data_IF_913598624123
#
_entry.id   IF_913598624123
#
_cell.length_a   1.000
_cell.length_b   1.000
_cell.length_c   1.000
_cell.angle_alpha   90.00
_cell.angle_beta   90.00
_cell.angle_gamma   90.00
#
_symmetry.space_group_name_H-M   'P 1'
#
loop_
_entity.id
_entity.type
_entity.pdbx_description
1 polymer ?
#
# COMPACT_ATOMS: atom_id res chain seq x y z
N UNK A 1 0.44 -59.61 80.19
CA UNK A 1 -0.60 -60.23 80.41
C UNK A 1 -1.90 -60.02 79.24
N UNK A 2 -1.96 -61.29 78.14
CA UNK A 2 -3.58 -61.05 76.90
C UNK A 2 -3.48 -59.31 76.20
N UNK A 3 -3.30 -59.31 75.24
CA UNK A 3 -3.70 -60.09 73.80
C UNK A 3 -5.49 -60.08 73.48
N UNK A 4 -5.92 -59.16 72.59
CA UNK A 4 -6.87 -59.24 72.06
C UNK A 4 -6.61 -58.26 70.62
N UNK A 5 -6.94 -58.30 69.50
CA UNK A 5 -7.17 -59.32 68.50
C UNK A 5 -7.82 -58.71 67.02
N UNK A 6 -7.66 -59.31 66.22
CA UNK A 6 -8.32 -58.71 64.65
C UNK A 6 -8.00 -57.69 63.95
N UNK A 7 -7.89 -57.74 62.47
CA UNK A 7 -7.78 -58.55 61.50
C UNK A 7 -7.46 -57.97 60.23
N UNK A 8 -6.43 -58.33 59.52
CA UNK A 8 -5.95 -58.02 58.25
C UNK A 8 -6.98 -57.69 56.82
N UNK A 9 -6.65 -56.46 56.27
CA UNK A 9 -7.33 -56.12 55.16
C UNK A 9 -5.68 -55.50 54.43
N UNK A 10 -4.99 -56.48 53.21
CA UNK A 10 -3.86 -55.60 52.28
C UNK A 10 -4.49 -55.18 51.72
N UNK A 11 -4.83 -54.36 51.04
CA UNK A 11 -4.56 -53.47 49.85
C UNK A 11 -3.74 -52.80 49.09
N UNK A 12 -2.59 -53.77 48.38
CA UNK A 12 -1.68 -53.23 47.11
C UNK A 12 -2.56 -52.17 46.56
N UNK A 13 -1.90 -50.95 46.43
CA UNK A 13 -2.08 -50.06 45.29
C UNK A 13 -0.74 -49.56 44.43
N UNK A 14 -1.07 -50.37 43.54
CA UNK A 14 0.05 -51.16 42.12
C UNK A 14 0.07 -49.26 41.92
N UNK A 15 1.50 -49.37 41.20
CA UNK A 15 1.98 -47.97 40.94
C UNK A 15 1.29 -48.16 39.15
N UNK A 16 1.01 -47.01 38.15
CA UNK A 16 1.04 -46.56 37.72
C UNK A 16 0.98 -45.44 36.49
N UNK A 17 2.14 -45.35 36.22
CA UNK A 17 2.35 -43.89 35.31
C UNK A 17 1.93 -43.95 34.13
N UNK A 18 0.60 -42.92 34.65
CA UNK A 18 0.28 -42.79 32.29
C UNK A 18 0.61 -41.94 32.10
N UNK A 19 1.71 -42.53 30.81
CA UNK A 19 2.15 -41.59 29.73
C UNK A 19 1.24 -40.82 28.88
N UNK A 20 0.55 -39.71 29.07
CA UNK A 20 0.17 -38.78 28.18
C UNK A 20 0.96 -39.01 26.67
N UNK A 21 0.42 -39.46 25.77
CA UNK A 21 1.30 -40.00 24.62
C UNK A 21 0.42 -38.75 23.44
N UNK A 22 1.41 -37.54 22.98
CA UNK A 22 0.35 -36.15 22.53
C UNK A 22 0.89 -36.98 20.67
N UNK A 23 -0.02 -37.04 19.79
CA UNK A 23 0.41 -38.10 18.99
C UNK A 23 0.27 -36.48 17.69
N UNK A 24 1.75 -35.76 17.77
CA UNK A 24 2.25 -35.05 16.87
C UNK A 24 1.68 -36.07 14.78
N UNK A 25 1.03 -35.17 14.43
CA UNK A 25 0.12 -35.40 12.82
C UNK A 25 2.25 -35.32 12.39
N UNK A 26 2.35 -36.13 11.38
CA UNK A 26 3.39 -36.07 10.25
C UNK A 26 2.79 -34.76 9.07
N UNK A 27 4.18 -34.33 8.63
CA UNK A 27 3.90 -33.51 7.58
C UNK A 27 2.86 -33.86 6.28
N UNK A 28 3.45 -35.12 6.06
CA UNK A 28 2.78 -36.45 5.13
C UNK A 28 1.21 -36.49 5.02
N UNK A 29 0.83 -36.99 6.49
CA UNK A 29 -0.02 -37.20 6.53
C UNK A 29 -1.25 -35.79 6.65
N UNK A 30 -0.44 -34.82 6.71
CA UNK A 30 -1.46 -33.46 6.64
C UNK A 30 -1.33 -32.73 5.45
N UNK A 31 -0.78 -33.11 4.35
CA UNK A 31 -0.44 -32.73 2.81
C UNK A 31 -1.73 -33.92 2.38
N UNK A 32 -1.98 -35.15 2.66
CA UNK A 32 -2.78 -35.99 2.02
C UNK A 32 -4.10 -35.15 2.62
N UNK A 33 -4.39 -34.93 3.67
CA UNK A 33 -5.68 -34.49 4.41
C UNK A 33 -6.24 -33.31 3.40
N UNK A 34 -4.92 -31.85 3.13
CA UNK A 34 -5.19 -30.99 2.57
C UNK A 34 -5.58 -31.30 0.91
N UNK A 35 -5.25 -32.59 0.59
CA UNK A 35 -5.72 -32.71 -0.99
C UNK A 35 -6.82 -33.20 -1.02
N UNK A 36 -7.60 -34.05 0.17
CA UNK A 36 -8.72 -34.32 -0.05
C UNK A 36 -9.95 -33.27 0.02
N UNK A 37 -9.45 -32.63 0.98
CA UNK A 37 -10.49 -30.66 0.86
C UNK A 37 -10.68 -30.48 -0.06
N UNK A 38 -9.04 -30.19 -1.27
CA UNK A 38 -8.76 -29.83 -2.22
C UNK A 38 -9.98 -30.59 -3.84
N UNK A 39 -10.15 -31.85 -3.16
CA UNK A 39 -10.86 -32.75 -4.44
C UNK A 39 -12.04 -32.36 -4.20
N UNK A 40 -12.93 -32.56 -3.09
CA UNK A 40 -13.99 -32.15 -2.53
C UNK A 40 -14.48 -30.62 -3.10
N UNK A 41 -13.80 -29.72 -2.99
CA UNK A 41 -13.92 -27.89 -2.94
C UNK A 41 -13.73 -27.65 -4.07
N UNK A 42 -12.78 -28.19 -5.15
CA UNK A 42 -12.58 -27.52 -6.46
C UNK A 42 -13.34 -28.28 -7.77
N UNK A 43 -13.60 -28.13 -8.07
CA UNK A 43 -14.46 -28.92 -9.53
C UNK A 43 -13.15 -28.82 -10.86
N UNK A 44 -12.09 -28.52 -10.45
CA UNK A 44 -10.92 -28.84 -11.54
C UNK A 44 -9.76 -29.02 -11.04
N UNK A 45 -9.61 -29.70 -10.00
CA UNK A 45 -8.79 -31.04 -9.80
C UNK A 45 -7.88 -31.45 -10.41
N UNK A 46 -8.88 -32.13 -11.27
CA UNK A 46 -8.55 -33.45 -12.18
C UNK A 46 -7.90 -33.08 -13.52
N UNK A 47 -7.84 -31.67 -13.73
CA UNK A 47 -7.20 -31.24 -14.31
C UNK A 47 -5.42 -30.77 -14.07
N UNK A 48 -5.35 -30.80 -12.99
CA UNK A 48 -3.90 -30.06 -11.99
C UNK A 48 -3.65 -31.65 -11.33
N UNK A 49 -4.22 -32.78 -10.90
CA UNK A 49 -3.84 -33.61 -10.21
C UNK A 49 -2.43 -33.85 -10.25
N UNK A 50 -1.96 -34.24 -11.24
CA UNK A 50 -0.48 -34.29 -11.65
C UNK A 50 0.20 -33.45 -11.92
N UNK A 51 -0.05 -32.37 -11.45
CA UNK A 51 1.18 -31.37 -11.29
C UNK A 51 1.08 -31.23 -9.69
N UNK A 52 0.35 -31.37 -8.54
CA UNK A 52 -0.04 -31.25 -6.80
C UNK A 52 0.67 -32.09 -7.10
N UNK A 53 -0.17 -33.87 -7.55
CA UNK A 53 1.17 -35.37 -7.06
C UNK A 53 2.44 -34.92 -6.98
N UNK A 54 3.39 -34.15 -8.09
CA UNK A 54 4.58 -33.93 -8.46
C UNK A 54 5.38 -32.84 -7.55
N UNK A 55 4.79 -32.09 -7.21
CA UNK A 55 4.93 -30.94 -5.78
C UNK A 55 4.86 -31.43 -4.61
N UNK A 56 4.01 -32.49 -3.99
CA UNK A 56 3.98 -33.57 -2.97
C UNK A 56 5.09 -34.16 -3.04
N UNK A 57 4.99 -34.72 -3.85
CA UNK A 57 6.54 -36.09 -3.94
C UNK A 57 7.84 -34.89 -3.78
N UNK A 58 8.42 -33.81 -4.28
CA UNK A 58 9.41 -33.19 -4.08
C UNK A 58 9.45 -32.33 -2.92
N UNK A 59 8.49 -31.81 -2.35
CA UNK A 59 8.51 -31.49 -0.95
C UNK A 59 7.38 -31.05 -0.18
N UNK A 60 6.42 -31.72 0.28
CA UNK A 60 5.43 -31.93 1.00
C UNK A 60 5.23 -30.72 2.31
N UNK A 61 5.98 -30.45 2.50
CA UNK A 61 5.82 -28.75 3.40
C UNK A 61 5.66 -27.96 2.62
N UNK A 62 6.51 -27.69 1.68
CA UNK A 62 6.08 -26.68 0.81
C UNK A 62 4.63 -26.26 -0.02
N UNK A 63 4.31 -27.80 -0.75
CA UNK A 63 3.16 -27.82 -0.72
C UNK A 63 1.51 -26.79 0.53
N UNK A 64 1.90 -27.82 1.68
CA UNK A 64 1.30 -27.30 2.50
C UNK A 64 1.37 -25.60 2.58
N UNK A 65 2.47 -25.23 2.67
CA UNK A 65 2.54 -24.11 2.99
C UNK A 65 1.64 -23.37 1.91
N UNK A 66 2.25 -23.61 0.25
CA UNK A 66 1.32 -23.01 -0.51
C UNK A 66 -0.53 -23.17 -0.49
N UNK A 67 -0.99 -24.30 0.04
CA UNK A 67 -2.06 -24.54 0.08
C UNK A 67 -2.89 -23.43 0.87
N UNK A 68 -2.06 -23.69 2.52
CA UNK A 68 -2.67 -22.65 3.66
C UNK A 68 -2.53 -21.17 3.00
N UNK A 69 -1.53 -20.65 2.93
CA UNK A 69 -1.71 -19.37 2.10
C UNK A 69 -3.12 -19.55 1.00
N UNK A 70 -3.27 -19.44 0.28
CA UNK A 70 -4.21 -19.81 -0.48
C UNK A 70 -5.57 -19.61 0.40
N UNK A 71 -6.07 -20.71 1.23
CA UNK A 71 -7.15 -20.87 2.15
C UNK A 71 -7.26 -19.82 3.12
N UNK A 72 -6.20 -19.66 3.52
CA UNK A 72 -5.83 -18.42 4.92
C UNK A 72 -5.02 -17.86 4.64
N UNK A 73 -5.27 -16.64 3.82
CA UNK A 73 -4.52 -15.75 3.47
C UNK A 73 -4.51 -14.56 4.76
N UNK A 74 -4.63 -14.83 5.99
CA UNK A 74 -4.41 -14.11 7.25
C UNK A 74 -3.65 -15.19 7.97
N UNK A 75 -2.66 -15.28 8.38
CA UNK A 75 -2.37 -16.06 9.30
C UNK A 75 -1.33 -15.26 10.21
N UNK A 76 -1.48 -15.47 11.19
CA UNK A 76 -0.28 -14.72 12.43
C UNK A 76 -0.91 -13.19 12.34
N UNK A 77 -1.77 -13.01 11.85
CA UNK A 77 -2.40 -11.26 12.32
C UNK A 77 -1.34 -10.00 10.73
N UNK A 78 -0.15 -11.42 10.02
CA UNK A 78 -0.45 -10.87 9.01
C UNK A 78 -0.53 -11.07 7.21
N UNK A 79 -1.58 -10.31 6.56
CA UNK A 79 -2.22 -10.57 5.77
C UNK A 79 -1.48 -10.49 4.23
N UNK A 80 -1.11 -11.52 3.28
CA UNK A 80 -0.22 -11.24 2.28
C UNK A 80 -1.07 -10.42 1.10
N UNK A 81 -1.99 -10.41 1.37
CA UNK A 81 -3.06 -9.13 0.78
C UNK A 81 -3.43 -7.98 1.51
N UNK A 82 -2.75 -6.85 1.37
CA UNK A 82 -2.79 -6.05 1.73
C UNK A 82 -3.84 -5.31 3.11
N UNK A 83 -3.39 -5.80 4.17
CA UNK A 83 -4.87 -5.18 5.18
C UNK A 83 -5.03 -3.75 5.16
N UNK A 84 -6.41 -3.91 4.93
CA UNK A 84 -7.10 -2.40 5.07
C UNK A 84 -6.74 -2.05 6.94
N UNK A 85 -6.53 -2.66 7.14
CA UNK A 85 -6.09 -2.39 9.02
C UNK A 85 -5.28 -1.70 9.16
N UNK A 86 -3.82 -1.89 7.74
CA UNK A 86 -2.89 -0.16 8.09
C UNK A 86 -3.53 0.88 7.90
N UNK A 87 -4.69 0.67 7.10
CA UNK A 87 -5.27 2.49 7.11
C UNK A 87 -6.20 2.90 8.21
N UNK A 88 -6.04 1.92 9.31
CA UNK A 88 -7.00 2.74 10.56
C UNK A 88 -5.50 2.85 11.81
N UNK A 89 -4.46 3.11 11.58
CA UNK A 89 -3.64 3.73 12.06
C UNK A 89 -3.69 5.10 12.02
N UNK A 90 -3.97 6.01 12.69
CA UNK A 90 -4.21 7.64 13.11
C UNK A 90 -2.74 8.28 12.68
N UNK A 91 -2.74 9.42 12.32
CA UNK A 91 -1.47 9.96 12.34
C UNK A 91 -0.29 10.26 13.86
N UNK A 92 0.39 9.69 13.90
CA UNK A 92 1.24 10.15 15.43
C UNK A 92 0.83 11.86 15.71
N UNK A 93 0.71 12.11 16.35
CA UNK A 93 0.61 13.88 17.01
C UNK A 93 2.06 14.59 16.65
N UNK A 94 2.21 15.30 15.74
CA UNK A 94 3.42 16.70 15.72
C UNK A 94 3.52 16.50 17.13
N UNK A 95 4.71 16.36 17.86
CA UNK A 95 5.08 17.62 19.15
C UNK A 95 4.91 18.76 18.83
N UNK A 96 3.88 20.30 19.66
CA UNK A 96 3.49 20.99 18.97
C UNK A 96 4.37 22.39 19.06
N UNK A 97 5.34 21.97 18.92
CA UNK A 97 6.86 23.29 18.99
C UNK A 97 7.00 23.72 16.76
N UNK A 98 6.33 23.25 16.27
CA UNK A 98 6.83 23.13 14.73
C UNK A 98 5.50 24.14 14.04
N UNK A 99 5.44 25.31 14.32
CA UNK A 99 4.11 25.62 13.91
C UNK A 99 4.29 26.68 12.44
N UNK A 100 3.27 25.98 11.43
CA UNK A 100 3.54 26.99 10.17
C UNK A 100 4.06 26.28 8.94
N UNK A 101 4.96 26.04 9.03
CA UNK A 101 5.99 25.38 8.01
C UNK A 101 5.87 23.83 7.86
N UNK A 102 4.93 23.21 6.74
CA UNK A 102 5.09 22.04 6.18
C UNK A 102 6.63 20.99 6.78
N UNK A 103 6.44 20.20 7.52
CA UNK A 103 7.76 19.24 8.02
C UNK A 103 8.18 18.74 6.21
N UNK A 104 8.31 19.35 5.52
CA UNK A 104 9.19 19.71 3.89
C UNK A 104 10.69 19.48 3.95
N UNK A 105 11.84 18.72 3.43
CA UNK A 105 13.36 18.82 3.78
C UNK A 105 12.99 20.00 2.64
N UNK A 106 14.31 21.21 2.42
CA UNK A 106 14.36 22.36 1.45
C UNK A 106 15.23 21.66 0.63
N UNK A 107 15.38 22.22 -0.54
CA UNK A 107 16.09 21.81 -1.49
C UNK A 107 17.29 21.84 -1.43
N UNK A 108 17.61 22.96 -0.60
CA UNK A 108 18.95 23.30 0.10
C UNK A 108 19.82 21.67 0.94
N UNK A 109 18.58 21.13 1.89
CA UNK A 109 19.23 20.03 2.73
C UNK A 109 19.49 18.70 1.34
N UNK A 110 19.03 18.48 0.13
CA UNK A 110 18.66 17.15 -0.86
C UNK A 110 20.15 17.69 -1.89
N UNK A 111 20.26 19.16 -2.29
CA UNK A 111 20.95 18.92 -3.21
C UNK A 111 21.66 20.89 -2.59
N UNK A 112 23.01 21.04 -2.45
CA UNK A 112 23.66 22.12 -2.48
C UNK A 112 23.31 23.04 -4.24
N UNK A 113 23.03 24.38 -3.96
CA UNK A 113 22.24 25.11 -4.64
C UNK A 113 23.84 26.01 -5.11
N UNK A 114 24.81 25.75 -4.73
CA UNK A 114 25.92 26.51 -5.34
C UNK A 114 26.29 25.88 -6.10
N UNK A 115 26.44 24.71 -6.23
CA UNK A 115 27.15 23.73 -6.97
C UNK A 115 26.33 23.21 -8.36
N UNK A 116 25.37 24.09 -8.88
CA UNK A 116 24.06 23.86 -9.77
C UNK A 116 24.03 25.42 -10.62
N UNK A 117 24.27 26.43 -9.96
CA UNK A 117 24.32 28.03 -10.11
C UNK A 117 24.61 28.52 -11.62
N UNK A 118 25.57 27.18 -12.29
CA UNK A 118 26.37 27.72 -13.37
C UNK A 118 25.58 26.24 -14.59
N UNK A 119 24.80 25.37 -14.28
CA UNK A 119 24.45 24.57 -14.89
C UNK A 119 22.68 24.69 -15.23
N UNK A 120 22.44 24.02 -16.70
CA UNK A 120 21.71 24.17 -17.45
C UNK A 120 20.45 23.46 -17.01
N UNK A 121 19.17 23.78 -17.16
CA UNK A 121 17.66 23.20 -16.89
C UNK A 121 18.22 22.11 -16.85
N UNK A 122 18.60 21.19 -17.87
CA UNK A 122 18.43 19.70 -18.38
C UNK A 122 19.60 19.15 -17.31
N UNK A 123 20.41 19.65 -17.04
CA UNK A 123 21.97 19.06 -16.16
C UNK A 123 21.23 18.96 -15.03
N UNK A 124 20.82 20.22 -14.76
CA UNK A 124 19.74 20.09 -12.94
C UNK A 124 19.25 18.80 -13.18
N UNK A 125 17.84 19.08 -14.34
CA UNK A 125 16.99 17.87 -14.58
C UNK A 125 18.13 16.36 -14.17
N UNK A 126 18.76 15.90 -14.76
CA UNK A 126 19.77 14.91 -15.29
C UNK A 126 20.61 14.82 -13.60
N UNK A 127 20.62 15.72 -13.24
CA UNK A 127 21.63 15.25 -11.59
C UNK A 127 20.40 15.02 -10.86
N UNK A 128 19.20 15.74 -10.50
CA UNK A 128 18.43 15.38 -9.68
C UNK A 128 17.36 14.10 -9.77
N UNK A 129 17.32 13.14 -11.35
CA UNK A 129 16.59 12.40 -11.65
C UNK A 129 17.52 10.89 -11.06
N UNK A 130 18.89 11.29 -11.28
CA UNK A 130 20.30 10.27 -11.30
C UNK A 130 20.42 9.96 -9.60
N UNK A 131 20.44 11.23 -8.47
CA UNK A 131 20.47 11.17 -7.60
C UNK A 131 19.26 10.61 -6.60
N UNK A 132 18.39 10.33 -6.98
CA UNK A 132 16.94 9.76 -6.56
C UNK A 132 16.68 8.67 -7.07
N UNK A 133 17.49 8.12 -8.43
CA UNK A 133 17.50 6.89 -9.22
C UNK A 133 17.70 5.31 -7.99
N UNK A 134 18.02 5.66 -6.48
CA UNK A 134 18.76 4.89 -5.90
C UNK A 134 17.65 4.55 -4.70
N UNK A 135 16.96 5.67 -3.98
CA UNK A 135 16.14 6.10 -3.67
C UNK A 135 14.90 5.67 -3.76
N UNK A 136 14.13 4.89 -2.67
CA UNK A 136 12.59 4.59 -2.66
C UNK A 136 11.22 5.66 -2.90
N UNK A 137 12.13 6.55 -3.30
CA UNK A 137 10.65 7.85 -3.92
C UNK A 137 11.05 7.99 -5.40
N UNK A 138 9.43 8.67 -5.42
CA UNK A 138 9.33 9.44 -7.03
C UNK A 138 10.20 10.76 -7.19
N UNK A 139 10.39 11.10 -8.21
CA UNK A 139 11.34 11.79 -8.66
C UNK A 139 10.88 12.65 -10.21
N UNK A 140 10.75 13.52 -10.77
CA UNK A 140 10.11 14.38 -11.73
C UNK A 140 10.44 15.29 -12.12
N UNK A 141 11.02 16.12 -12.93
CA UNK A 141 11.15 17.26 -12.97
C UNK A 141 10.07 18.19 -14.28
N UNK A 142 9.29 19.23 -13.84
CA UNK A 142 8.62 20.18 -14.68
C UNK A 142 8.94 21.18 -15.41
N UNK A 143 8.82 21.45 -16.37
CA UNK A 143 8.81 22.84 -16.96
C UNK A 143 8.12 24.07 -15.95
N UNK A 144 8.43 25.27 -15.51
CA UNK A 144 8.11 26.25 -14.88
C UNK A 144 6.35 26.34 -15.79
N UNK A 145 6.08 26.66 -16.96
CA UNK A 145 5.34 26.81 -18.05
C UNK A 145 3.91 25.49 -17.56
N UNK A 146 4.51 23.97 -17.30
CA UNK A 146 3.66 23.36 -16.71
C UNK A 146 3.45 23.25 -15.09
N UNK A 147 4.35 23.62 -14.27
CA UNK A 147 3.99 24.03 -12.81
C UNK A 147 3.26 25.56 -12.68
N UNK A 148 2.86 26.10 -13.55
CA UNK A 148 1.85 27.36 -13.14
C UNK A 148 0.84 26.87 -13.76
N UNK A 149 0.63 25.83 -14.74
CA UNK A 149 -1.36 25.88 -15.17
C UNK A 149 -1.39 24.71 -14.39
N UNK A 150 -0.53 23.68 -13.75
CA UNK A 150 -0.67 22.83 -12.35
C UNK A 150 -1.51 23.66 -11.14
N UNK A 151 -0.27 24.67 -10.70
CA UNK A 151 -0.85 25.21 -9.62
C UNK A 151 -2.54 25.86 -9.88
N UNK A 152 -2.88 26.87 -11.16
CA UNK A 152 -3.90 27.49 -11.55
C UNK A 152 -4.74 26.25 -11.61
N UNK A 153 -4.93 25.29 -12.21
CA UNK A 153 -5.94 24.16 -11.94
C UNK A 153 -6.30 24.01 -10.48
N UNK A 154 -4.97 23.92 -10.17
CA UNK A 154 -4.86 23.33 -8.29
C UNK A 154 -5.65 24.48 -7.52
N UNK A 155 -5.27 25.82 -7.57
CA UNK A 155 -5.76 27.09 -7.16
C UNK A 155 -7.98 26.88 -6.89
N UNK A 156 -7.82 26.74 -8.05
CA UNK A 156 -9.25 26.49 -8.55
C UNK A 156 -10.27 24.64 -8.40
N UNK A 157 -9.70 23.97 -8.22
CA UNK A 157 -9.87 22.91 -7.87
C UNK A 157 -8.87 21.47 -7.08
N UNK A 158 -8.79 22.21 -5.71
CA UNK A 158 -8.08 21.95 -4.46
C UNK A 158 -7.89 20.68 -4.15
N UNK A 159 -9.34 20.16 -4.30
CA UNK A 159 -9.38 18.55 -3.80
C UNK A 159 -9.72 17.54 -4.96
N UNK A 160 -9.53 16.35 -5.00
CA UNK A 160 -10.23 15.55 -6.22
C UNK A 160 -9.81 14.16 -5.70
N UNK A 161 -10.82 13.47 -6.53
CA UNK A 161 -10.55 11.61 -5.94
C UNK A 161 -9.54 10.76 -7.70
N UNK A 162 -8.91 10.29 -6.68
CA UNK A 162 -7.86 9.43 -8.00
C UNK A 162 -8.86 7.64 -7.69
N UNK A 163 -8.67 7.11 -8.45
CA UNK A 163 -9.21 6.01 -8.75
C UNK A 163 -8.02 4.70 -9.09
N UNK A 164 -7.41 4.39 -7.72
CA UNK A 164 -6.40 3.44 -7.56
C UNK A 164 -6.76 1.81 -7.89
N UNK A 165 -6.44 1.48 -9.28
CA UNK A 165 -6.36 -0.04 -9.55
C UNK A 165 -5.95 -1.14 -8.43
N UNK A 166 -6.95 -1.74 -7.68
CA UNK A 166 -6.03 -3.30 -6.82
C UNK A 166 -6.82 -4.64 -7.39
N UNK A 167 -6.67 -5.15 -6.91
CA UNK A 167 -6.73 -6.87 -7.27
C UNK A 167 -8.47 -7.11 -7.06
N UNK A 168 -9.10 -6.42 -5.96
CA UNK A 168 -10.66 -6.88 -6.34
C UNK A 168 -11.41 -5.30 -7.11
N UNK A 169 -11.13 -4.70 -7.35
CA UNK A 169 -11.91 -3.43 -7.37
C UNK A 169 -10.73 -1.95 -7.61
N UNK A 170 -11.36 -0.83 -7.25
CA UNK A 170 -10.67 0.15 -6.87
C UNK A 170 -10.78 0.55 -6.24
N UNK A 171 -9.62 1.10 -5.27
CA UNK A 171 -9.59 2.22 -4.01
C UNK A 171 -9.74 3.88 -4.43
N UNK A 172 -10.08 4.61 -3.65
CA UNK A 172 -10.13 5.37 -4.40
C UNK A 172 -9.30 6.50 -3.31
N UNK A 173 -8.34 7.25 -3.65
CA UNK A 173 -7.15 8.22 -3.03
C UNK A 173 -7.65 9.48 -3.20
N UNK A 174 -8.03 10.65 -1.95
CA UNK A 174 -8.56 11.69 -1.90
C UNK A 174 -6.67 12.69 -2.26
N UNK A 175 -6.91 13.61 -3.12
CA UNK A 175 -5.64 14.56 -3.28
C UNK A 175 -5.91 15.78 -3.11
N UNK A 176 -5.13 16.17 -2.16
CA UNK A 176 -5.59 17.99 -1.85
C UNK A 176 -4.17 18.21 -1.84
N UNK A 177 -4.43 19.47 -2.47
CA UNK A 177 -3.35 20.64 -2.71
C UNK A 177 -3.18 21.76 -1.31
N UNK A 178 -1.98 21.80 -0.83
CA UNK A 178 -1.49 22.50 -0.27
C UNK A 178 -0.24 23.60 -0.31
N UNK A 179 -0.44 24.66 -0.94
CA UNK A 179 0.94 25.24 -1.25
C UNK A 179 1.69 24.47 -2.46
N UNK A 180 3.27 24.75 -2.11
CA UNK A 180 3.85 23.90 -3.65
C UNK A 180 3.64 22.28 -3.04
N UNK A 181 2.78 21.39 -2.44
CA UNK A 181 2.57 20.28 -2.16
C UNK A 181 1.04 19.61 -1.97
N UNK A 182 1.84 17.93 -1.98
CA UNK A 182 0.40 17.81 -2.47
C UNK A 182 0.16 16.44 -1.98
N UNK A 183 -1.12 16.24 -1.30
CA UNK A 183 -1.41 15.21 -0.15
C UNK A 183 -1.67 14.25 -0.88
N UNK A 184 -1.64 13.08 -0.47
CA UNK A 184 -3.03 12.12 -0.98
C UNK A 184 -3.06 10.90 0.11
N UNK A 185 -4.69 10.78 0.52
CA UNK A 185 -5.17 9.99 2.08
C UNK A 185 -6.03 9.12 1.34
N UNK A 186 -5.95 7.87 1.59
CA UNK A 186 -6.90 7.01 1.00
C UNK A 186 -8.11 7.22 1.72
N UNK A 187 -9.13 7.21 0.97
CA UNK A 187 -10.26 7.83 1.10
C UNK A 187 -10.96 7.15 2.34
N UNK A 188 -11.07 5.91 2.39
CA UNK A 188 -11.22 4.93 3.61
C UNK A 188 -10.91 5.51 5.00
N UNK A 189 -9.15 6.06 4.77
CA UNK A 189 -8.21 6.29 5.63
C UNK A 189 -9.19 7.76 6.41
N UNK A 190 -9.21 8.58 5.76
CA UNK A 190 -10.41 10.06 6.07
C UNK A 190 -11.12 9.86 6.68
N UNK A 191 -12.34 8.65 5.79
CA UNK A 191 -13.83 8.54 6.34
C UNK A 191 -13.32 8.07 7.91
N UNK A 192 -13.37 7.81 8.59
CA UNK A 192 -12.48 6.89 9.75
C UNK A 192 -11.78 7.94 10.57
N UNK A 193 -10.59 8.48 10.24
CA UNK A 193 -9.80 9.87 10.86
C UNK A 193 -10.37 11.09 10.80
N UNK A 194 -10.65 10.99 9.73
CA UNK A 194 -10.86 12.97 8.87
C UNK A 194 -9.42 13.69 8.86
N UNK A 195 -9.36 14.65 9.41
CA UNK A 195 -8.40 15.24 9.92
C UNK A 195 -6.48 14.49 10.20
N UNK A 196 -7.16 13.91 10.79
CA UNK A 196 -5.83 12.86 11.40
C UNK A 196 -5.47 11.08 10.66
N UNK A 197 -6.16 11.48 9.22
CA UNK A 197 -6.06 10.52 8.09
C UNK A 197 -4.13 10.22 8.13
N UNK A 198 -4.09 9.11 7.76
CA UNK A 198 -2.27 9.32 7.36
C UNK A 198 -2.15 9.47 5.75
N UNK A 199 -1.50 10.17 5.63
CA UNK A 199 -1.01 10.38 3.89
C UNK A 199 -0.51 9.16 3.75
N UNK A 200 -0.87 8.45 2.50
CA UNK A 200 -0.27 7.63 1.82
C UNK A 200 1.14 7.47 0.73
N UNK A 201 0.61 9.07 -0.01
CA UNK A 201 1.60 9.57 -1.03
C UNK A 201 2.04 10.99 -0.60
N UNK A 202 2.97 11.74 -0.51
CA UNK A 202 3.09 13.17 -0.92
C UNK A 202 3.96 13.67 -1.67
N UNK A 203 3.68 14.90 -2.66
CA UNK A 203 4.60 15.18 -3.37
C UNK A 203 4.66 16.86 -3.09
N UNK A 204 6.15 17.00 -3.28
CA UNK A 204 6.49 18.19 -3.10
C UNK A 204 7.65 18.57 -4.27
N UNK A 205 7.02 20.24 -4.78
CA UNK A 205 7.05 21.16 -5.86
C UNK A 205 8.42 21.79 -5.00
N UNK A 206 9.62 22.04 -5.76
CA UNK A 206 10.56 22.86 -5.33
C UNK A 206 10.87 23.87 -6.32
N UNK A 207 10.47 24.76 -6.25
CA UNK A 207 10.38 26.33 -6.89
C UNK A 207 11.99 26.83 -7.30
N UNK A 208 12.16 26.59 -6.06
CA UNK A 208 14.32 27.08 -6.30
C UNK A 208 15.10 27.10 -7.05
N UNK A 209 14.71 26.79 -8.47
CA UNK A 209 15.59 26.49 -9.33
C UNK A 209 14.73 26.63 -10.71
N UNK A 210 13.79 27.71 -10.70
CA UNK A 210 12.64 27.73 -11.05
C UNK A 210 12.89 29.14 -12.36
N UNK A 211 13.91 29.90 -11.96
CA UNK A 211 14.34 30.89 -12.89
C UNK A 211 15.44 30.28 -13.90
N UNK A 212 15.59 28.36 -13.50
CA UNK A 212 16.44 28.49 -14.72
C UNK A 212 15.19 27.53 -15.87
N UNK A 213 13.79 27.49 -15.64
CA UNK A 213 12.64 27.16 -16.53
C UNK A 213 12.43 25.57 -15.66
N UNK A 214 12.83 25.07 -14.40
CA UNK A 214 12.74 23.87 -13.96
C UNK A 214 12.27 24.27 -12.82
N UNK A 215 11.12 22.99 -12.51
CA UNK A 215 11.03 22.90 -10.84
C UNK A 215 11.06 21.19 -10.70
N UNK A 216 11.36 21.30 -9.65
CA UNK A 216 11.90 19.80 -9.29
C UNK A 216 10.81 18.85 -8.33
N UNK A 217 10.15 17.98 -8.51
CA UNK A 217 9.50 17.72 -7.99
C UNK A 217 10.13 15.91 -7.11
N UNK A 218 9.34 15.71 -5.95
CA UNK A 218 10.05 14.47 -5.08
C UNK A 218 8.50 14.24 -4.58
N UNK A 219 8.23 12.62 -4.86
CA UNK A 219 6.82 12.19 -3.95
C UNK A 219 8.02 10.97 -2.86
N UNK A 220 7.02 11.64 -1.93
CA UNK A 220 7.43 9.97 -0.71
C UNK A 220 6.17 9.49 -0.27
N UNK A 221 6.21 8.08 -0.32
CA UNK A 221 5.45 7.14 -0.15
C UNK A 221 5.34 6.46 1.02
N UNK A 222 4.07 5.75 1.63
CA UNK A 222 3.99 4.88 2.78
C UNK A 222 4.43 3.74 2.16
N UNK A 223 5.70 2.79 2.40
CA UNK A 223 5.74 1.51 1.20
C UNK A 223 5.09 0.46 2.08
N UNK A 224 3.99 0.57 2.74
CA UNK A 224 3.11 -0.16 3.63
C UNK A 224 1.66 0.09 3.00
N UNK A 225 1.47 1.08 2.60
CA UNK A 225 0.11 1.47 1.86
C UNK A 225 0.25 0.75 0.44
N UNK A 226 1.63 1.61 0.12
CA UNK A 226 1.44 2.19 -1.25
C UNK A 226 2.93 0.92 -2.14
N UNK A 227 2.74 0.70 -3.54
CA UNK A 227 3.76 0.11 -4.27
C UNK A 227 4.55 1.37 -4.43
N UNK A 228 5.49 1.31 -5.37
CA UNK A 228 6.13 2.32 -6.43
C UNK A 228 5.62 2.58 -7.35
N UNK A 229 4.82 1.45 -8.14
CA UNK A 229 4.24 1.35 -9.30
C UNK A 229 3.14 1.87 -9.12
N UNK A 230 2.32 2.02 -7.92
CA UNK A 230 0.85 2.76 -7.57
C UNK A 230 0.88 4.08 -7.51
N UNK A 231 2.11 4.23 -6.49
CA UNK A 231 2.56 5.76 -6.93
C UNK A 231 2.94 6.48 -7.37
N UNK A 232 3.61 5.87 -8.83
CA UNK A 232 3.87 6.39 -9.86
C UNK A 232 2.20 6.37 -10.62
N UNK A 233 1.63 5.66 -10.45
CA UNK A 233 0.44 5.66 -10.85
C UNK A 233 -0.41 7.24 -10.75
N UNK A 234 -0.89 7.06 -8.99
CA UNK A 234 -1.12 8.47 -8.49
C UNK A 234 -0.81 10.14 -9.36
N UNK A 235 0.87 9.48 -9.22
CA UNK A 235 1.43 10.84 -9.83
C UNK A 235 1.20 10.92 -11.49
N UNK A 236 1.16 9.81 -12.26
CA UNK A 236 0.63 9.63 -13.64
C UNK A 236 -0.89 10.99 -13.80
N UNK A 237 -2.22 10.22 -12.92
CA UNK A 237 -3.21 10.95 -12.56
C UNK A 237 -3.44 12.39 -12.38
N UNK A 238 -2.48 12.49 -11.68
CA UNK A 238 -2.29 13.68 -10.85
C UNK A 238 -2.12 14.63 -12.41
N UNK A 239 -1.38 14.44 -12.96
CA UNK A 239 -0.33 15.38 -14.09
C UNK A 239 -1.48 14.82 -15.55
N UNK A 240 -2.65 13.76 -15.65
CA UNK A 240 -3.10 13.96 -16.38
C UNK A 240 -4.05 14.91 -16.00
N UNK A 241 -5.25 15.09 -14.94
CA UNK A 241 -6.06 16.00 -14.53
C UNK A 241 -5.73 17.01 -15.03
N UNK A 242 -4.46 17.55 -14.03
CA UNK A 242 -3.93 18.96 -14.10
C UNK A 242 -3.35 19.84 -14.57
N UNK A 243 -2.36 18.83 -15.65
CA UNK A 243 -1.13 19.39 -16.46
C UNK A 243 -1.94 19.31 -17.91
N UNK A 244 -2.67 18.48 -18.53
CA UNK A 244 -3.09 17.94 -19.64
C UNK A 244 -3.87 18.55 -19.79
N UNK A 245 -4.70 19.16 -21.37
CA UNK A 245 -5.93 20.09 -21.36
C UNK A 245 -6.61 18.64 -22.08
N UNK A 246 -7.19 18.15 -21.53
CA UNK A 246 -8.15 17.34 -21.39
C UNK A 246 -9.53 17.97 -21.56
N UNK A 247 -11.09 17.82 -22.13
CA UNK A 247 -11.99 18.36 -21.49
C UNK A 247 -13.16 17.55 -20.91
N UNK A 248 -12.96 16.49 -21.39
CA UNK A 248 -13.35 15.12 -20.35
C UNK A 248 -13.11 15.40 -18.85
N UNK A 249 -12.12 15.18 -18.92
CA UNK A 249 -10.68 14.93 -17.41
C UNK A 249 -11.42 16.80 -16.56
N UNK A 250 -11.06 17.83 -17.48
CA UNK A 250 -11.55 19.00 -16.72
C UNK A 250 -13.11 19.46 -16.30
N UNK A 251 -13.97 18.95 -17.18
CA UNK A 251 -15.36 18.33 -16.78
C UNK A 251 -15.45 17.85 -15.56
N UNK A 252 -14.58 16.63 -15.29
CA UNK A 252 -14.84 15.59 -14.11
C UNK A 252 -14.22 16.56 -12.89
N UNK A 253 -13.16 17.10 -13.14
CA UNK A 253 -12.55 18.16 -12.11
C UNK A 253 -13.78 19.17 -11.41
N UNK A 254 -14.38 19.96 -12.72
CA UNK A 254 -15.27 20.62 -12.47
C UNK A 254 -16.54 20.29 -11.37
N UNK A 255 -17.19 18.90 -12.01
CA UNK A 255 -18.18 18.58 -11.35
C UNK A 255 -18.10 18.04 -10.41
N UNK A 256 -16.92 17.56 -9.20
CA UNK A 256 -16.94 17.12 -8.45
C UNK A 256 -16.52 18.76 -7.51
N UNK A 257 -15.93 19.77 -8.11
CA UNK A 257 -15.66 20.93 -7.06
C UNK A 257 -16.84 21.59 -7.02
N UNK A 258 -17.66 22.45 -7.86
CA UNK A 258 -18.86 22.70 -8.18
C UNK A 258 -20.02 22.03 -7.66
N UNK A 259 -20.26 20.68 -8.19
CA UNK A 259 -21.61 20.05 -8.19
C UNK A 259 -21.14 18.58 -7.52
N UNK A 260 -20.76 18.32 -6.41
CA UNK A 260 -20.29 17.29 -6.16
C UNK A 260 -21.47 15.96 -6.29
N UNK A 261 -22.98 16.62 -6.00
CA UNK A 261 -24.08 15.50 -6.20
C UNK A 261 -24.47 14.99 -7.34
N UNK A 262 -23.98 15.72 -8.81
CA UNK A 262 -23.74 15.28 -10.02
C UNK A 262 -22.30 13.90 -10.24
N UNK A 263 -21.51 14.44 -9.35
CA UNK A 263 -20.43 13.55 -9.72
C UNK A 263 -20.56 12.31 -9.59
N UNK A 264 -19.83 11.59 -10.08
CA UNK A 264 -20.19 9.47 -10.59
C UNK A 264 -18.84 9.27 -10.59
N UNK A 265 -18.42 8.72 -9.83
CA UNK A 265 -17.43 8.08 -9.63
C UNK A 265 -16.75 6.81 -10.77
N UNK A 266 -17.65 6.46 -11.30
CA UNK A 266 -18.03 5.41 -12.57
C UNK A 266 -17.65 5.89 -13.26
N UNK A 267 -17.92 7.41 -13.95
CA UNK A 267 -17.15 8.18 -14.90
C UNK A 267 -15.48 8.52 -14.78
N UNK A 268 -15.36 8.63 -13.69
CA UNK A 268 -13.89 8.43 -13.48
C UNK A 268 -13.26 7.41 -13.32
N UNK A 269 -13.22 6.39 -13.04
CA UNK A 269 -12.89 5.22 -13.25
C UNK A 269 -12.90 4.88 -15.17
N UNK A 270 -13.69 5.28 -15.66
CA UNK A 270 -13.63 4.43 -17.25
C UNK A 270 -12.87 5.90 -17.63
N UNK A 271 -12.45 6.98 -17.04
CA UNK A 271 -11.24 7.80 -18.01
C UNK A 271 -9.82 7.42 -17.57
N UNK A 272 -9.89 6.83 -16.79
CA UNK A 272 -8.80 5.94 -16.08
C UNK A 272 -8.26 4.87 -16.49
N UNK A 273 -9.35 3.81 -17.05
CA UNK A 273 -9.36 3.01 -17.63
C UNK A 273 -9.04 2.82 -18.87
N UNK A 274 -9.19 4.01 -19.70
CA UNK A 274 -8.77 4.69 -21.38
C UNK A 274 -7.21 4.99 -21.09
N UNK A 275 -6.24 4.83 -19.86
CA UNK A 275 -4.83 4.81 -20.03
C UNK A 275 -4.27 3.45 -20.26
N UNK A 276 -4.06 3.67 -21.84
CA UNK A 276 -3.06 2.42 -21.63
C UNK A 276 -1.84 3.03 -21.34
N UNK A 277 -1.38 2.26 -20.40
CA UNK A 277 0.21 2.39 -20.13
C UNK A 277 0.89 1.84 -20.80
N UNK A 278 1.64 2.91 -21.14
CA UNK A 278 2.19 2.66 -22.33
C UNK A 278 3.95 2.70 -21.86
#
# INVERSE_FOLDING_TARGET
>A
MACAKKLLFRVFLNNSLTANRTITMSAARRAEEAIEKLKEDNPYYSKYASKIAKLQQTSAEEFLDRVERVLNPIKDGQSQARSYSELLNPKQKLQAEQAAELPHKKLTDIMKLELIEDKTAEEVSQIWLEYHKTKEVLAATLSTSQYENLMARAKEHPVFLLPLPRSEGFEFVMLQFAANTVHFTPLLAYQVHHENAPECLTLVHYTEVQDKGVVLMRGEYDTKVLTAQEAQCLANELQMFYLKPDEGKLRLLETFTRKPDEFKHMDLIKEVENIQLV
#
